data_IF_164835495958
#
_entry.id   IF_164835495958
#
_cell.length_a   1.000
_cell.length_b   1.000
_cell.length_c   1.000
_cell.angle_alpha   90.00
_cell.angle_beta   90.00
_cell.angle_gamma   90.00
#
_symmetry.space_group_name_H-M   'P 1'
#
loop_
_entity.id
_entity.type
_entity.pdbx_description
1 polymer ?
#
# COMPACT_ATOMS: atom_id res chain seq x y z
N UNK A 1 -20.76 -24.69 30.48
CA UNK A 1 -19.99 -23.38 30.47
C UNK A 1 -19.50 -23.13 29.19
N UNK A 2 -19.95 -22.91 27.67
CA UNK A 2 -19.12 -23.37 27.08
C UNK A 2 -18.49 -22.12 26.80
N UNK A 3 -17.68 -21.74 26.99
CA UNK A 3 -16.81 -20.43 26.59
C UNK A 3 -17.22 -19.98 25.26
N UNK A 4 -17.81 -19.11 24.82
CA UNK A 4 -17.96 -18.05 23.46
C UNK A 4 -16.78 -18.35 22.64
N UNK A 5 -15.98 -18.19 21.94
CA UNK A 5 -14.51 -18.51 21.10
C UNK A 5 -15.44 -17.09 20.86
N UNK A 6 -14.66 -16.11 20.91
CA UNK A 6 -14.46 -14.78 20.49
C UNK A 6 -14.64 -14.72 18.92
N UNK A 7 -15.98 -14.26 18.26
CA UNK A 7 -15.99 -14.81 16.89
C UNK A 7 -15.08 -13.34 15.74
N UNK A 8 -13.91 -14.60 15.76
CA UNK A 8 -12.60 -14.01 15.00
C UNK A 8 -13.67 -12.62 13.91
N UNK A 9 -13.30 -11.59 13.82
CA UNK A 9 -13.51 -10.61 12.91
C UNK A 9 -12.55 -10.71 11.21
N UNK A 10 -13.11 -10.48 9.94
CA UNK A 10 -12.79 -10.34 8.85
C UNK A 10 -12.79 -9.02 8.46
N UNK A 11 -11.37 -7.88 8.31
CA UNK A 11 -11.55 -6.91 7.84
C UNK A 11 -11.43 -6.75 6.53
N UNK A 12 -12.94 -7.09 6.37
CA UNK A 12 -13.52 -6.25 4.75
C UNK A 12 -13.19 -5.13 4.65
N UNK A 13 -11.99 -4.23 3.80
CA UNK A 13 -12.31 -2.62 3.44
C UNK A 13 -11.29 -2.13 4.40
N UNK A 14 -10.95 -2.77 6.13
CA UNK A 14 -10.56 -2.42 6.79
C UNK A 14 -9.35 -2.01 6.53
N UNK A 15 -8.42 -0.87 6.17
CA UNK A 15 -7.26 -0.64 5.56
C UNK A 15 -5.95 -0.01 6.56
N UNK A 16 -6.87 0.46 8.12
CA UNK A 16 -6.26 0.92 9.25
C UNK A 16 -4.96 0.09 9.96
N UNK A 17 -3.86 -0.26 10.15
CA UNK A 17 -3.40 -0.90 10.99
C UNK A 17 -3.39 -0.98 11.92
N UNK A 18 -4.05 0.21 12.55
CA UNK A 18 -3.96 0.52 14.28
C UNK A 18 -5.91 -0.04 15.07
N UNK A 19 -6.51 0.30 13.76
CA UNK A 19 -7.86 -0.47 13.72
C UNK A 19 -7.87 -2.56 13.88
N UNK A 20 -7.14 -2.56 13.11
CA UNK A 20 -7.13 -4.10 13.00
C UNK A 20 -6.39 -4.45 14.56
N UNK A 21 -5.28 -3.59 14.85
CA UNK A 21 -4.36 -4.05 15.97
C UNK A 21 -4.99 -3.51 17.62
N UNK A 22 -6.09 -2.59 17.74
CA UNK A 22 -6.85 -2.45 18.82
C UNK A 22 -8.19 -2.61 18.53
N UNK A 23 -8.68 -3.03 17.56
CA UNK A 23 -10.17 -3.87 17.28
C UNK A 23 -10.46 -5.00 18.33
N UNK A 24 -11.30 -5.50 18.37
CA UNK A 24 -11.66 -6.84 18.85
C UNK A 24 -11.43 -7.81 17.68
N UNK A 25 -10.44 -8.93 18.24
CA UNK A 25 -10.03 -10.10 17.66
C UNK A 25 -10.04 -10.25 15.81
N UNK A 26 -9.58 -9.03 15.10
CA UNK A 26 -9.20 -8.85 13.74
C UNK A 26 -8.43 -10.16 13.61
N UNK A 27 -8.65 -10.83 11.86
CA UNK A 27 -7.51 -11.54 11.90
C UNK A 27 -6.54 -10.14 11.14
N UNK A 28 -5.05 -10.57 11.18
CA UNK A 28 -4.60 -9.79 10.81
C UNK A 28 -3.51 -11.20 10.51
N UNK A 29 -2.51 -10.84 9.19
CA UNK A 29 -1.57 -12.13 8.64
C UNK A 29 -0.08 -10.73 8.51
N UNK A 30 0.33 -11.06 9.69
CA UNK A 30 1.56 -10.51 10.04
C UNK A 30 2.64 -10.60 8.72
N UNK A 31 3.25 -9.01 8.21
CA UNK A 31 3.60 -8.77 7.22
C UNK A 31 4.85 -7.91 7.93
N UNK A 32 4.82 -7.71 9.01
CA UNK A 32 5.65 -6.78 9.77
C UNK A 32 7.70 -7.18 9.62
N UNK A 33 7.61 -8.36 9.38
CA UNK A 33 9.20 -8.83 9.10
C UNK A 33 9.30 -7.62 7.82
N UNK A 34 8.80 -7.99 6.65
CA UNK A 34 9.11 -7.07 5.46
C UNK A 34 9.43 -5.56 5.77
N UNK A 35 8.61 -5.52 6.69
CA UNK A 35 8.54 -3.60 7.26
C UNK A 35 10.03 -3.13 8.21
N UNK A 36 10.72 -4.66 9.09
CA UNK A 36 11.78 -4.44 9.55
C UNK A 36 12.68 -4.32 8.04
N UNK A 37 12.84 -5.28 7.19
CA UNK A 37 13.39 -5.73 6.16
C UNK A 37 13.83 -4.79 5.27
N UNK A 38 12.47 -3.73 4.89
CA UNK A 38 12.82 -2.53 4.05
C UNK A 38 13.22 -1.48 4.63
N UNK A 39 12.84 -1.09 6.33
CA UNK A 39 13.24 0.02 6.42
C UNK A 39 14.90 0.48 6.90
N UNK A 40 15.60 -1.38 7.31
CA UNK A 40 16.93 -1.73 7.29
C UNK A 40 17.62 -2.15 6.21
N UNK A 41 17.43 -1.67 5.01
CA UNK A 41 18.15 -2.41 3.77
C UNK A 41 18.95 -1.29 3.80
N UNK A 42 19.22 -0.21 4.03
CA UNK A 42 19.86 0.75 3.59
C UNK A 42 19.06 1.72 2.36
N UNK A 43 18.14 1.18 1.96
CA UNK A 43 17.84 2.02 0.72
C UNK A 43 16.56 2.96 1.43
N UNK A 44 16.96 4.11 1.08
CA UNK A 44 16.31 5.24 1.45
C UNK A 44 14.76 5.48 0.86
N UNK A 45 14.56 5.60 -0.73
CA UNK A 45 13.63 5.46 -1.77
C UNK A 45 13.19 4.04 -1.94
N UNK A 46 12.24 3.36 -1.52
CA UNK A 46 11.07 2.35 -1.94
C UNK A 46 10.11 2.51 -2.75
N UNK A 47 10.12 1.53 -3.76
CA UNK A 47 8.82 1.36 -4.70
C UNK A 47 8.43 0.28 -4.97
N UNK A 48 6.88 -0.02 -4.43
CA UNK A 48 6.51 -1.04 -4.39
C UNK A 48 5.10 -1.24 -5.32
N UNK A 49 4.78 -1.73 -6.35
CA UNK A 49 3.78 -1.54 -7.08
C UNK A 49 2.92 -3.35 -6.78
N UNK A 50 1.71 -3.34 -6.71
CA UNK A 50 0.46 -4.57 -6.77
C UNK A 50 -0.74 -3.97 -7.23
N UNK A 51 -1.03 -5.14 -7.24
CA UNK A 51 -2.98 -4.86 -7.97
C UNK A 51 -3.66 -4.68 -7.03
N UNK A 52 -5.00 -3.96 -7.46
CA UNK A 52 -6.10 -3.55 -6.42
C UNK A 52 -5.92 -4.95 -5.37
N UNK A 53 -6.29 -4.20 -4.25
CA UNK A 53 -6.75 -5.32 -3.25
C UNK A 53 -5.97 -5.79 -2.52
N UNK A 54 -4.45 -5.78 -2.90
CA UNK A 54 -3.14 -6.44 -2.07
C UNK A 54 -3.07 -6.18 -1.16
N UNK A 55 -3.09 -5.08 -0.28
CA UNK A 55 -3.15 -5.17 0.85
C UNK A 55 -1.70 -3.89 0.64
N UNK A 56 -1.64 -2.94 -0.08
CA UNK A 56 -1.02 -1.49 -0.39
C UNK A 56 -1.06 -0.71 1.16
N UNK A 57 -2.07 -0.36 0.88
CA UNK A 57 -2.62 0.77 2.02
C UNK A 57 -2.94 0.39 3.38
N UNK A 58 -2.67 -1.05 3.31
CA UNK A 58 -2.45 -1.30 4.80
C UNK A 58 -1.09 -1.69 4.96
N UNK A 59 -0.05 -1.97 4.20
CA UNK A 59 1.46 -1.89 4.76
C UNK A 59 1.64 -0.35 4.75
N UNK A 60 1.04 0.66 4.03
CA UNK A 60 1.24 2.18 4.10
C UNK A 60 0.63 2.27 5.89
N UNK A 61 -0.33 1.99 6.17
CA UNK A 61 -0.61 2.38 7.50
C UNK A 61 0.24 1.89 8.33
N UNK A 62 0.57 0.84 8.13
CA UNK A 62 1.78 -0.22 8.72
C UNK A 62 3.19 0.24 9.30
N UNK A 63 3.41 1.02 8.41
CA UNK A 63 5.22 1.92 8.20
C UNK A 63 4.49 3.08 8.87
N UNK A 64 3.55 3.55 9.01
CA UNK A 64 3.26 5.27 9.65
C UNK A 64 2.88 4.83 10.49
N UNK A 65 2.62 3.62 10.92
CA UNK A 65 2.14 3.27 12.86
C UNK A 65 3.77 2.93 13.37
N UNK A 66 4.63 2.45 12.16
CA UNK A 66 5.97 2.01 13.05
C UNK A 66 7.06 3.06 12.82
N UNK A 67 6.64 3.78 12.15
CA UNK A 67 8.16 5.44 12.15
C UNK A 67 7.08 6.14 13.27
N UNK A 68 5.54 6.13 13.44
CA UNK A 68 5.31 6.93 14.43
C UNK A 68 6.00 6.57 16.07
N UNK A 69 6.93 5.28 16.36
CA UNK A 69 7.02 4.31 17.55
C UNK A 69 6.00 3.76 18.13
N UNK A 70 4.65 3.25 17.33
CA UNK A 70 3.53 2.87 18.05
C UNK A 70 3.89 1.34 17.87
N UNK A 71 4.11 1.53 19.38
CA UNK A 71 5.42 -0.30 19.81
C UNK A 71 4.33 -1.09 20.28
N UNK A 72 3.17 -0.56 20.66
CA UNK A 72 2.08 -1.41 21.38
C UNK A 72 1.13 -2.03 20.04
N UNK A 73 1.00 -1.42 18.99
CA UNK A 73 0.74 -1.96 17.84
C UNK A 73 0.97 -3.13 17.22
N UNK A 74 2.34 -3.82 17.05
CA UNK A 74 3.32 -4.41 17.52
C UNK A 74 3.60 -5.30 18.38
N UNK A 75 3.11 -5.69 19.16
CA UNK A 75 3.01 -6.73 20.46
C UNK A 75 2.60 -8.40 19.81
N UNK A 76 3.31 -8.89 20.06
CA UNK A 76 2.97 -10.66 19.24
C UNK A 76 3.35 -10.83 17.83
N UNK A 77 4.19 -9.62 16.91
CA UNK A 77 4.13 -9.35 15.53
C UNK A 77 5.77 -9.78 15.45
N UNK A 78 6.11 -10.25 14.35
CA UNK A 78 7.54 -10.69 14.09
C UNK A 78 8.63 -9.45 14.44
N UNK A 79 7.84 -8.50 14.00
CA UNK A 79 9.18 -7.46 14.17
C UNK A 79 9.08 -6.79 15.58
N UNK A 80 8.74 -7.16 16.71
CA UNK A 80 8.79 -7.07 18.12
C UNK A 80 10.05 -7.52 18.13
N UNK A 81 10.84 -8.92 18.06
CA UNK A 81 11.66 -9.11 18.20
C UNK A 81 12.54 -8.97 17.32
N UNK A 82 12.75 -8.10 16.30
CA UNK A 82 13.69 -7.58 15.46
C UNK A 82 14.07 -5.84 16.24
N UNK A 83 13.28 -5.27 15.89
CA UNK A 83 13.01 -4.07 16.08
C UNK A 83 13.37 -3.65 17.27
N UNK A 84 14.68 -2.93 17.81
CA UNK A 84 14.95 -3.06 18.93
C UNK A 84 15.18 -1.28 19.78
N UNK A 85 14.97 -0.35 18.83
CA UNK A 85 14.82 1.19 18.33
C UNK A 85 13.80 1.46 18.30
N UNK A 86 12.66 1.58 18.88
CA UNK A 86 11.14 2.38 18.22
C UNK A 86 11.16 3.83 18.49
N UNK A 87 12.08 4.63 16.98
CA UNK A 87 12.60 5.82 17.05
C UNK A 87 11.11 6.12 16.36
N UNK A 88 11.00 7.69 17.10
CA UNK A 88 9.37 8.19 16.64
C UNK A 88 10.35 9.63 15.24
N UNK A 89 9.33 9.13 14.62
CA UNK A 89 9.98 9.99 13.44
C UNK A 89 9.02 11.24 12.93
N UNK A 90 8.94 12.56 12.48
CA UNK A 90 7.73 12.95 11.27
C UNK A 90 7.29 12.28 10.23
N UNK A 91 6.09 11.90 10.80
CA UNK A 91 5.68 11.01 8.78
C UNK A 91 4.95 12.28 8.51
N UNK A 92 5.11 12.66 6.96
CA UNK A 92 4.02 12.95 6.09
C UNK A 92 3.54 11.76 5.17
N UNK A 93 2.27 11.47 5.04
CA UNK A 93 1.37 10.74 4.42
C UNK A 93 0.53 10.96 4.09
N UNK A 94 0.59 10.91 2.32
CA UNK A 94 -0.05 11.70 0.99
C UNK A 94 -0.52 10.43 0.49
N UNK A 95 -2.24 10.35 0.53
CA UNK A 95 -2.76 9.49 -0.57
C UNK A 95 -3.66 10.12 -1.72
N UNK A 96 -2.95 9.64 -2.61
CA UNK A 96 -3.58 10.27 -4.05
C UNK A 96 -4.54 9.36 -4.63
N UNK A 97 -5.48 9.08 -3.54
CA UNK A 97 -6.73 8.19 -4.33
C UNK A 97 -7.67 9.55 -4.19
N UNK A 98 -7.87 10.57 -3.30
CA UNK A 98 -8.50 11.65 -3.30
C UNK A 98 -8.70 11.92 -4.84
N UNK A 99 -8.05 12.16 -5.51
CA UNK A 99 -7.60 13.02 -6.96
C UNK A 99 -8.49 11.94 -7.81
N UNK A 100 -9.48 11.58 -7.93
CA UNK A 100 -10.07 11.01 -9.14
C UNK A 100 -10.51 11.44 -10.09
N UNK A 101 -10.71 11.76 -10.81
CA UNK A 101 -11.16 11.74 -12.25
C UNK A 101 -10.40 13.82 -12.55
N UNK A 102 -9.53 14.05 -11.72
CA UNK A 102 -9.34 15.32 -11.34
C UNK A 102 -8.72 16.39 -12.70
N UNK A 103 -9.24 17.72 -13.03
CA UNK A 103 -8.47 18.17 -13.67
C UNK A 103 -7.12 19.14 -13.05
N UNK A 104 -6.86 19.89 -13.54
CA UNK A 104 -5.43 20.00 -13.02
C UNK A 104 -5.87 20.91 -11.12
N UNK A 105 -6.12 21.97 -11.64
CA UNK A 105 -7.26 22.98 -10.12
C UNK A 105 -7.72 21.94 -9.39
N UNK A 106 -8.02 20.34 -9.08
CA UNK A 106 -8.37 19.82 -8.13
C UNK A 106 -7.82 19.15 -7.83
N UNK A 107 -6.28 18.53 -9.16
CA UNK A 107 -5.43 17.81 -8.25
C UNK A 107 -4.45 18.71 -7.40
N UNK A 108 -4.09 20.07 -7.70
CA UNK A 108 -3.84 20.90 -7.00
C UNK A 108 -4.02 21.65 -5.65
N UNK A 109 -5.22 21.53 -5.35
CA UNK A 109 -6.54 21.61 -4.33
C UNK A 109 -6.96 20.84 -3.90
N UNK A 110 -6.30 19.61 -3.93
CA UNK A 110 -6.11 18.23 -2.86
C UNK A 110 -4.84 17.52 -2.62
N UNK A 111 -3.73 18.05 -3.28
CA UNK A 111 -2.50 18.19 -2.57
C UNK A 111 -2.26 19.53 -1.67
N UNK A 112 -2.62 20.51 -1.82
CA UNK A 112 -3.00 21.67 -1.15
C UNK A 112 -3.53 21.77 0.26
N UNK A 113 -4.66 20.84 0.53
CA UNK A 113 -5.32 20.19 1.49
C UNK A 113 -4.84 19.62 2.23
N UNK A 114 -3.66 18.31 1.60
CA UNK A 114 -2.93 17.38 2.45
C UNK A 114 -1.52 18.24 3.05
N UNK A 115 -1.13 19.64 2.25
CA UNK A 115 -0.32 19.88 2.57
C UNK A 115 -0.39 20.85 3.97
N UNK A 116 -1.82 21.31 4.04
CA UNK A 116 -2.40 22.08 5.13
C UNK A 116 -2.40 21.47 6.44
N UNK A 117 -2.82 20.50 6.40
CA UNK A 117 -2.23 19.67 7.47
C UNK A 117 -0.95 19.19 8.18
N UNK A 118 -0.34 19.57 7.40
CA UNK A 118 1.60 19.56 8.07
C UNK A 118 2.01 21.09 8.26
N UNK A 119 1.15 21.66 7.58
CA UNK A 119 1.19 23.09 7.70
C UNK A 119 0.89 23.61 8.98
N UNK A 120 -0.48 22.98 10.29
CA UNK A 120 -0.75 23.20 11.21
C UNK A 120 0.09 22.97 12.40
N UNK A 121 0.78 21.02 11.83
CA UNK A 121 1.52 21.05 12.60
C UNK A 121 3.02 21.29 12.81
N UNK A 122 3.76 21.97 11.78
CA UNK A 122 5.12 22.54 11.85
C UNK A 122 5.33 23.77 11.55
N UNK A 123 3.92 24.14 10.47
CA UNK A 123 4.00 26.19 10.55
C UNK A 123 4.48 26.27 9.16
N UNK A 124 3.62 27.19 8.58
CA UNK A 124 3.76 27.83 7.43
C UNK A 124 4.92 28.85 7.51
N UNK A 125 5.39 28.85 6.03
CA UNK A 125 6.05 30.28 5.64
C UNK A 125 5.10 30.86 3.66
N UNK A 126 4.80 32.24 4.40
CA UNK A 126 3.96 33.03 3.43
C UNK A 126 5.05 32.94 1.68
N UNK A 127 6.17 33.06 2.00
CA UNK A 127 6.95 33.15 0.72
C UNK A 127 6.92 31.70 -0.02
N UNK A 128 6.16 30.62 1.04
CA UNK A 128 6.38 29.35 0.43
C UNK A 128 5.03 29.23 -0.68
N UNK A 129 4.82 29.40 -2.07
CA UNK A 129 3.44 29.83 -2.44
C UNK A 129 3.30 28.60 -3.16
N UNK A 130 4.39 27.56 -3.91
CA UNK A 130 4.29 26.52 -5.17
C UNK A 130 4.05 25.24 -3.92
N UNK A 131 3.38 24.66 -4.42
CA UNK A 131 3.09 23.01 -3.90
C UNK A 131 4.22 22.73 -3.08
N UNK A 132 5.47 22.53 -4.56
CA UNK A 132 6.84 21.82 -3.93
C UNK A 132 7.32 23.15 -3.10
N UNK A 133 7.44 24.27 -2.63
CA UNK A 133 7.91 25.22 -1.93
C UNK A 133 7.56 24.68 -0.66
N UNK A 134 6.02 24.66 -0.65
CA UNK A 134 5.53 24.06 1.01
C UNK A 134 5.43 23.02 1.08
N UNK A 135 5.96 22.00 0.41
CA UNK A 135 6.57 20.54 0.72
C UNK A 135 8.07 20.75 1.36
N UNK A 136 8.54 21.61 0.88
CA UNK A 136 9.93 21.75 1.11
C UNK A 136 10.33 22.21 2.39
N UNK A 137 9.64 22.95 2.48
CA UNK A 137 9.48 24.21 3.60
C UNK A 137 9.08 23.28 4.71
N UNK A 138 8.08 21.86 4.66
CA UNK A 138 7.47 21.47 5.57
C UNK A 138 8.37 20.29 6.00
N UNK A 139 8.81 19.82 5.37
CA UNK A 139 9.90 18.80 5.44
C UNK A 139 11.20 19.92 6.15
N UNK A 140 11.76 20.91 5.92
CA UNK A 140 12.58 21.47 6.70
C UNK A 140 11.98 21.62 8.04
N UNK A 141 11.21 22.21 8.10
CA UNK A 141 10.76 22.63 9.72
C UNK A 141 10.33 21.34 10.72
N UNK A 142 9.76 20.35 10.12
CA UNK A 142 9.40 19.00 10.52
C UNK A 142 11.07 18.42 11.43
N UNK A 143 11.99 18.56 10.53
CA UNK A 143 13.06 18.03 10.88
C UNK A 143 14.15 19.31 11.86
N UNK A 144 13.54 20.17 11.85
CA UNK A 144 14.26 21.07 12.66
C UNK A 144 13.53 21.31 14.48
N UNK A 145 12.15 21.21 14.17
CA UNK A 145 11.73 21.23 15.56
C UNK A 145 11.85 20.13 16.56
N UNK A 146 11.34 18.09 15.63
CA UNK A 146 12.18 17.59 16.12
C UNK A 146 13.34 16.75 16.29
N UNK A 147 14.62 17.40 15.42
CA UNK A 147 16.11 17.23 15.55
C UNK A 147 15.61 15.36 14.70
N UNK A 148 14.54 14.99 14.29
CA UNK A 148 14.75 14.03 13.11
C UNK A 148 14.33 13.85 11.80
N UNK A 149 14.71 12.68 11.26
CA UNK A 149 14.73 12.40 9.76
C UNK A 149 13.36 12.28 9.51
N UNK A 150 12.68 12.95 8.59
CA UNK A 150 11.34 13.18 8.38
C UNK A 150 10.82 11.86 7.36
N UNK A 151 9.96 11.38 7.31
CA UNK A 151 9.53 9.84 6.30
C UNK A 151 8.40 10.32 5.90
N UNK A 152 8.76 10.05 4.68
CA UNK A 152 7.41 10.25 3.57
C UNK A 152 6.74 9.14 3.12
N UNK A 153 5.77 9.00 2.99
CA UNK A 153 4.99 8.25 2.77
C UNK A 153 3.65 8.45 1.36
N UNK A 154 3.79 7.86 0.89
CA UNK A 154 2.75 8.30 -0.94
C UNK A 154 2.71 6.81 -1.08
N UNK A 155 0.80 6.69 -0.86
CA UNK A 155 -0.36 5.93 -1.31
C UNK A 155 -0.85 6.17 -2.57
N UNK A 156 -1.09 5.13 -3.37
CA UNK A 156 -1.46 5.31 -5.02
C UNK A 156 -1.35 6.12 -5.93
N UNK A 157 -0.20 6.63 -5.47
CA UNK A 157 0.77 7.65 -6.59
C UNK A 157 0.60 8.04 -7.81
N UNK A 158 -0.28 6.98 -8.79
CA UNK A 158 0.03 6.87 -10.12
C UNK A 158 -1.70 6.74 -10.58
N UNK A 159 -2.75 7.08 -9.44
CA UNK A 159 -4.18 7.29 -9.18
C UNK A 159 -4.39 8.46 -10.05
N UNK A 160 -3.81 9.17 -9.79
CA UNK A 160 -4.59 10.35 -10.46
C UNK A 160 -4.20 10.74 -12.27
N UNK A 161 -3.05 9.68 -12.95
CA UNK A 161 -2.92 9.39 -13.86
C UNK A 161 -3.68 8.49 -14.23
N UNK A 162 -3.72 7.46 -13.99
CA UNK A 162 -4.66 6.77 -14.49
C UNK A 162 -6.07 6.30 -15.09
N UNK A 163 -6.80 7.68 -14.59
CA UNK A 163 -7.97 7.92 -14.44
C UNK A 163 -8.13 8.62 -16.18
N UNK A 164 -7.36 9.37 -16.70
CA UNK A 164 -6.74 9.86 -17.32
C UNK A 164 -5.91 9.92 -18.34
N UNK A 165 -5.21 8.29 -18.21
CA UNK A 165 -4.49 7.58 -18.94
C UNK A 165 -4.54 7.61 -20.72
N UNK A 166 -5.90 7.45 -20.83
CA UNK A 166 -6.55 7.85 -22.29
C UNK A 166 -7.04 9.14 -23.42
N UNK A 167 -6.14 10.03 -22.07
CA UNK A 167 -7.10 11.74 -22.49
C UNK A 167 -5.43 12.31 -22.44
N UNK A 168 -5.73 12.50 -23.94
CA UNK A 168 -3.88 13.20 -24.43
C UNK A 168 -3.93 14.13 -24.01
N UNK A 169 -4.33 15.05 -23.74
CA UNK A 169 -4.30 16.39 -23.49
C UNK A 169 -4.27 16.56 -21.80
N UNK A 170 -4.86 15.77 -20.69
CA UNK A 170 -5.41 16.29 -19.45
C UNK A 170 -4.09 15.27 -19.01
N UNK A 171 -3.65 14.23 -19.13
CA UNK A 171 -2.39 13.39 -18.79
C UNK A 171 -1.09 13.97 -18.92
N UNK A 172 -0.50 14.80 -20.00
CA UNK A 172 0.90 15.62 -19.70
C UNK A 172 0.45 16.66 -18.39
N UNK A 173 -0.66 17.37 -18.70
CA UNK A 173 -0.33 18.41 -17.47
C UNK A 173 -0.28 17.79 -15.94
N UNK A 174 -1.30 16.61 -16.21
CA UNK A 174 -1.65 16.06 -14.75
C UNK A 174 -0.18 15.60 -14.06
N UNK A 175 0.67 14.82 -15.20
CA UNK A 175 1.85 14.08 -15.12
C UNK A 175 2.79 15.68 -14.10
N UNK A 176 3.23 16.50 -15.24
CA UNK A 176 3.51 17.67 -14.82
C UNK A 176 3.48 18.04 -13.30
N UNK A 177 1.93 18.18 -12.84
CA UNK A 177 1.89 18.36 -11.42
C UNK A 177 2.68 17.56 -10.57
N UNK A 178 2.31 16.15 -10.66
CA UNK A 178 2.84 15.30 -9.85
C UNK A 178 4.04 15.40 -10.01
N UNK A 179 4.62 16.05 -11.14
CA UNK A 179 6.47 15.79 -11.25
C UNK A 179 7.10 16.71 -10.53
N UNK A 180 6.57 17.84 -10.15
CA UNK A 180 6.41 18.98 -9.54
C UNK A 180 6.55 18.76 -8.38
N UNK A 181 4.91 17.90 -7.75
CA UNK A 181 4.98 17.71 -6.11
C UNK A 181 6.74 17.10 -5.84
N UNK A 182 6.83 16.15 -6.74
CA UNK A 182 7.39 15.31 -5.74
C UNK A 182 8.92 15.51 -6.09
N UNK A 183 9.15 16.37 -6.80
CA UNK A 183 10.77 16.83 -7.34
C UNK A 183 11.77 17.41 -5.91
N UNK A 184 10.54 18.27 -4.56
CA UNK A 184 11.67 18.24 -3.49
C UNK A 184 12.29 16.99 -2.88
N UNK A 185 11.46 15.75 -2.89
CA UNK A 185 12.30 14.17 -2.20
C UNK A 185 13.39 14.45 -2.11
N UNK A 186 13.75 14.95 -3.78
CA UNK A 186 15.56 14.85 -4.05
C UNK A 186 16.34 15.86 -3.74
N UNK A 187 15.92 16.88 -3.51
CA UNK A 187 16.30 18.15 -2.78
C UNK A 187 16.38 17.63 -1.35
N UNK A 188 15.77 17.27 -0.84
CA UNK A 188 15.82 17.26 0.70
C UNK A 188 15.96 15.85 1.35
N UNK A 189 16.92 15.18 0.09
CA UNK A 189 17.43 14.05 0.67
C UNK A 189 18.51 13.79 2.11
N UNK A 190 18.58 14.75 2.40
CA UNK A 190 19.55 15.32 3.90
C UNK A 190 18.62 15.41 4.61
N UNK A 191 17.56 15.47 4.62
CA UNK A 191 16.71 15.25 5.88
C UNK A 191 15.18 14.21 5.50
N UNK A 192 15.30 13.59 5.21
CA UNK A 192 14.83 11.99 4.55
C UNK A 192 15.50 11.11 5.57
N UNK A 193 15.00 10.75 6.42
CA UNK A 193 14.80 9.08 6.53
C UNK A 193 14.30 7.99 5.76
N UNK A 194 13.69 8.03 5.67
CA UNK A 194 12.89 7.11 4.37
C UNK A 194 11.95 7.86 3.47
N UNK A 195 11.58 7.37 2.34
CA UNK A 195 10.31 7.35 1.31
C UNK A 195 9.95 6.34 0.78
N UNK A 196 8.47 5.97 1.19
CA UNK A 196 7.85 4.85 0.21
C UNK A 196 6.68 5.31 -1.08
N UNK A 197 6.72 4.86 -1.68
CA UNK A 197 6.13 5.30 -2.79
C UNK A 197 5.04 3.99 -3.29
N UNK A 198 4.05 3.71 -3.35
CA UNK A 198 3.27 2.48 -3.91
C UNK A 198 1.95 2.67 -4.91
N UNK A 199 1.54 2.26 -5.87
CA UNK A 199 0.79 2.26 -6.64
C UNK A 199 0.29 0.65 -7.27
N UNK A 200 -0.58 0.56 -8.72
CA UNK A 200 -0.87 -0.68 -9.59
C UNK A 200 0.47 -0.49 -10.07
N UNK A 201 1.44 0.40 -11.07
CA UNK A 201 1.54 0.04 -12.27
C UNK A 201 3.03 0.72 -11.88
N UNK A 202 4.43 0.69 -12.28
CA UNK A 202 5.62 1.88 -12.45
C UNK A 202 5.00 2.40 -13.41
N UNK A 203 4.77 3.76 -13.99
CA UNK A 203 4.90 4.36 -15.05
C UNK A 203 6.36 4.65 -15.40
N UNK A 204 6.97 4.14 -15.92
CA UNK A 204 7.92 3.88 -17.04
C UNK A 204 7.78 5.45 -17.49
N UNK A 205 6.70 5.78 -18.13
CA UNK A 205 6.63 7.23 -18.61
C UNK A 205 6.26 8.09 -17.90
N UNK A 206 6.21 8.30 -16.67
CA UNK A 206 6.37 9.49 -16.11
C UNK A 206 7.58 9.81 -15.42
N UNK A 207 8.05 10.59 -16.01
CA UNK A 207 9.29 11.31 -15.69
C UNK A 207 9.91 11.13 -14.12
N UNK A 208 9.12 11.30 -12.95
CA UNK A 208 8.77 11.20 -11.66
C UNK A 208 10.02 9.92 -11.43
N UNK A 209 10.58 9.02 -12.05
CA UNK A 209 11.25 8.24 -11.84
C UNK A 209 12.61 8.90 -12.18
N UNK A 210 12.87 9.42 -13.38
CA UNK A 210 13.57 10.19 -13.74
C UNK A 210 14.07 10.91 -12.78
N UNK A 211 13.79 11.61 -12.12
CA UNK A 211 14.02 12.51 -11.28
C UNK A 211 14.43 12.11 -9.64
N UNK A 212 13.33 10.76 -9.31
CA UNK A 212 13.78 10.25 -8.21
C UNK A 212 14.64 8.96 -8.82
N UNK A 213 15.98 8.49 -9.28
CA UNK A 213 16.90 8.17 -10.20
C UNK A 213 17.19 7.25 -8.96
N UNK A 214 17.41 7.35 -7.68
CA UNK A 214 17.96 6.52 -6.49
C UNK A 214 17.18 5.70 -6.08
N UNK A 215 15.38 5.28 -6.40
CA UNK A 215 14.12 4.62 -5.79
C UNK A 215 14.70 3.18 -6.12
N UNK A 216 14.60 2.30 -5.29
CA UNK A 216 14.98 1.00 -4.94
C UNK A 216 13.54 0.28 -5.47
N UNK A 217 12.96 0.12 -6.55
CA UNK A 217 11.72 -0.74 -6.72
C UNK A 217 12.18 -2.46 -6.65
N UNK A 218 11.06 -2.13 -5.36
CA UNK A 218 11.34 -4.03 -4.69
C UNK A 218 9.90 -4.73 -5.57
N UNK A 219 9.04 -3.92 -6.32
CA UNK A 219 8.50 -4.90 -7.10
C UNK A 219 8.24 -6.44 -7.22
N UNK A 220 9.39 -6.67 -8.10
CA UNK A 220 9.97 -7.86 -8.74
C UNK A 220 11.23 -8.16 -7.91
N UNK A 221 11.12 -7.85 -6.62
CA UNK A 221 12.62 -8.24 -5.86
C UNK A 221 11.59 -10.08 -5.00
N UNK A 222 12.39 -11.10 -5.65
CA UNK A 222 12.26 -12.28 -4.38
C UNK A 222 11.53 -11.85 -3.17
N UNK A 223 13.15 -11.31 -2.40
CA UNK A 223 12.96 -11.22 -1.13
C UNK A 223 11.43 -10.39 -0.60
N UNK A 224 10.78 -9.85 -1.24
CA UNK A 224 9.79 -8.82 -1.32
C UNK A 224 8.15 -9.68 -1.75
N UNK A 225 8.49 -10.77 -2.91
CA UNK A 225 7.23 -11.30 -3.15
C UNK A 225 5.87 -11.17 -2.47
N UNK A 226 5.85 -11.64 -1.55
CA UNK A 226 4.95 -12.05 -0.48
C UNK A 226 4.85 -10.93 0.68
N UNK A 227 5.36 -9.82 0.23
CA UNK A 227 5.26 -8.47 0.97
C UNK A 227 3.58 -7.82 1.20
N UNK A 228 2.71 -8.18 0.26
CA UNK A 228 1.83 -7.75 -0.29
C UNK A 228 1.16 -8.91 -0.94
N UNK A 229 -0.69 -9.68 -0.28
CA UNK A 229 -0.83 -10.82 -0.52
C UNK A 229 -0.67 -11.63 0.51
N UNK A 230 -1.24 -12.95 0.18
CA UNK A 230 -1.31 -14.29 1.21
C UNK A 230 -0.37 -15.20 0.47
N UNK A 231 0.46 -15.88 1.24
CA UNK A 231 1.00 -17.23 1.13
C UNK A 231 0.10 -18.22 1.41
N UNK A 232 0.34 -19.30 0.76
CA UNK A 232 0.02 -20.84 1.05
C UNK A 232 -0.18 -21.31 2.86
N UNK A 233 1.26 -21.09 3.02
CA UNK A 233 1.93 -21.32 4.31
C UNK A 233 0.98 -20.31 5.02
N UNK A 234 1.29 -19.15 4.87
CA UNK A 234 0.18 -17.81 6.02
C UNK A 234 -0.99 -18.30 5.68
N UNK A 235 -2.18 -18.54 4.73
CA UNK A 235 -2.71 -19.26 5.08
C UNK A 235 -3.46 -20.69 5.87
N UNK A 236 -2.40 -21.76 5.70
CA UNK A 236 -1.89 -23.39 6.31
C UNK A 236 -2.12 -23.02 8.13
N UNK A 237 -1.04 -22.03 8.41
CA UNK A 237 -0.53 -21.33 9.97
C UNK A 237 -0.99 -20.73 10.63
N UNK A 238 -1.33 -19.55 9.95
CA UNK A 238 -1.90 -17.87 10.48
C UNK A 238 -3.73 -18.08 10.37
N UNK A 239 -4.38 -19.00 9.40
CA UNK A 239 -5.48 -19.08 9.09
C UNK A 239 -5.91 -20.62 9.07
N UNK A 240 -5.37 -21.24 9.62
CA UNK A 240 -6.11 -22.46 9.80
C UNK A 240 -7.51 -23.15 10.59
N UNK A 241 -7.94 -22.08 11.90
CA UNK A 241 -9.05 -22.77 12.36
C UNK A 241 -10.21 -21.85 11.50
N UNK A 242 -9.71 -20.93 10.42
CA UNK A 242 -10.57 -20.40 9.87
C UNK A 242 -10.80 -21.08 8.72
N UNK A 243 -10.38 -22.06 7.79
CA UNK A 243 -9.94 -23.00 7.03
C UNK A 243 -11.32 -23.92 7.58
N UNK A 244 -10.91 -24.34 8.87
CA UNK A 244 -11.98 -25.32 9.42
C UNK A 244 -13.41 -25.45 9.36
N UNK A 245 -13.58 -23.71 9.88
CA UNK A 245 -14.73 -23.21 10.00
C UNK A 245 -15.50 -22.93 8.65
N UNK A 246 -14.53 -22.68 7.67
CA UNK A 246 -15.56 -22.55 6.27
C UNK A 246 -15.28 -23.66 5.66
N UNK A 247 -14.51 -24.96 5.87
CA UNK A 247 -15.13 -25.98 5.66
C UNK A 247 -16.54 -27.10 5.92
N UNK A 248 -16.76 -26.91 7.16
CA UNK A 248 -17.69 -26.83 8.05
C UNK A 248 -19.07 -26.48 7.37
N UNK A 249 -18.85 -24.90 7.11
CA UNK A 249 -19.98 -24.29 6.72
C UNK A 249 -20.61 -24.58 5.40
N UNK A 250 -19.46 -24.87 4.71
CA UNK A 250 -19.35 -25.72 2.73
C UNK A 250 -19.67 -26.99 2.90
N UNK A 251 -19.64 -27.45 3.53
CA UNK A 251 -20.23 -28.90 4.24
C UNK A 251 -18.91 -29.99 3.19
N UNK A 252 -17.54 -29.11 3.53
CA UNK A 252 -16.58 -30.28 2.87
C UNK A 252 -15.38 -30.33 3.37
N UNK A 253 -14.58 -31.46 2.91
CA UNK A 253 -13.45 -31.61 3.77
C UNK A 253 -12.24 -30.61 3.89
N UNK A 254 -11.36 -30.10 4.63
CA UNK A 254 -10.54 -29.01 4.79
C UNK A 254 -9.65 -29.00 3.94
N UNK A 255 -9.50 -30.82 3.19
CA UNK A 255 -8.27 -30.78 1.99
C UNK A 255 -8.93 -29.93 0.86
N UNK A 256 -10.30 -30.20 0.42
CA UNK A 256 -11.36 -29.67 -0.74
C UNK A 256 -11.24 -28.89 -0.64
N UNK A 257 -11.52 -27.73 0.66
CA UNK A 257 -11.80 -26.19 0.99
C UNK A 257 -10.79 -25.82 0.91
N UNK A 258 -8.99 -26.42 0.80
CA UNK A 258 -7.76 -25.63 0.33
C UNK A 258 -7.18 -25.81 -0.96
N UNK A 259 -7.95 -26.71 -1.75
CA UNK A 259 -8.19 -26.56 -2.84
C UNK A 259 -8.89 -25.89 -3.67
N UNK A 260 -10.00 -25.47 -3.50
CA UNK A 260 -10.73 -25.08 -4.05
C UNK A 260 -10.41 -23.74 -3.82
N UNK A 261 -9.89 -23.09 -2.42
CA UNK A 261 -9.03 -21.41 -2.30
C UNK A 261 -8.35 -21.62 -3.14
N UNK A 262 -7.03 -22.60 -3.08
CA UNK A 262 -6.36 -22.31 -4.69
C UNK A 262 -6.95 -22.03 -5.69
N UNK A 263 -7.38 -23.01 -6.52
CA UNK A 263 -8.16 -23.55 -7.53
C UNK A 263 -8.73 -21.61 -8.04
N UNK A 264 -9.18 -20.37 -6.67
CA UNK A 264 -10.10 -19.86 -7.06
C UNK A 264 -9.22 -18.30 -6.61
N UNK A 265 -8.49 -18.38 -6.31
CA UNK A 265 -7.77 -17.01 -5.42
C UNK A 265 -6.04 -17.15 -5.46
N UNK A 266 -5.50 -17.97 -6.19
CA UNK A 266 -4.30 -18.66 -5.90
C UNK A 266 -3.68 -17.84 -7.42
N UNK A 267 -2.45 -17.64 -7.66
CA UNK A 267 -1.72 -17.82 -8.95
C UNK A 267 -1.02 -16.55 -9.65
N UNK A 268 -1.26 -15.36 -8.15
CA UNK A 268 -0.27 -14.53 -8.53
C UNK A 268 1.26 -14.49 -8.41
N UNK A 269 1.93 -14.29 -9.48
CA UNK A 269 3.61 -14.49 -9.62
C UNK A 269 4.20 -13.32 -9.47
N UNK A 270 4.58 -12.52 -8.77
CA UNK A 270 5.41 -11.43 -8.76
C UNK A 270 6.85 -10.61 -9.19
N UNK A 271 7.19 -12.27 -8.82
CA UNK A 271 8.67 -12.46 -9.44
C UNK A 271 9.07 -14.12 -9.71
N UNK A 272 10.07 -14.48 -10.67
CA UNK A 272 10.32 -15.89 -10.72
C UNK A 272 11.69 -15.78 -10.01
N UNK A 273 12.34 -17.38 -9.80
CA UNK A 273 11.18 -18.05 -8.91
C UNK A 273 10.59 -17.41 -7.93
N UNK A 274 9.05 -17.99 -7.76
CA UNK A 274 8.58 -17.06 -6.49
C UNK A 274 7.49 -18.11 -5.99
N UNK A 275 6.95 -17.89 -4.60
CA UNK A 275 5.89 -19.04 -4.56
C UNK A 275 4.00 -18.48 -4.61
N UNK A 276 3.14 -19.26 -4.91
CA UNK A 276 2.36 -18.81 -5.27
C UNK A 276 1.71 -17.95 -4.30
N UNK A 277 0.79 -16.45 -4.62
CA UNK A 277 0.24 -15.97 -3.77
C UNK A 277 -1.26 -15.55 -4.22
N UNK A 278 -2.01 -15.62 -3.01
CA UNK A 278 -3.41 -15.84 -2.97
C UNK A 278 -3.96 -14.04 -3.01
N UNK A 279 -4.89 -14.20 -3.71
CA UNK A 279 -5.37 -12.72 -3.66
C UNK A 279 -5.94 -12.32 -2.11
N UNK A 280 -5.66 -11.45 -1.44
CA UNK A 280 -5.96 -11.07 -0.25
C UNK A 280 -7.41 -10.83 0.06
N UNK A 281 -8.24 -9.87 -0.55
CA UNK A 281 -9.25 -9.62 -0.39
C UNK A 281 -10.08 -10.65 -0.92
N UNK A 282 -10.18 -11.52 -1.32
CA UNK A 282 -10.83 -12.30 -1.98
C UNK A 282 -10.82 -13.66 -0.56
N UNK A 283 -9.76 -14.01 -0.14
CA UNK A 283 -10.01 -14.93 0.89
C UNK A 283 -10.58 -13.96 2.32
N UNK A 284 -10.13 -12.84 2.43
CA UNK A 284 -11.03 -12.40 3.65
C UNK A 284 -12.77 -12.45 3.41
N UNK A 285 -13.03 -11.88 1.95
CA UNK A 285 -14.35 -12.04 1.66
C UNK A 285 -14.85 -13.34 1.80
N UNK A 286 -14.12 -14.62 1.51
CA UNK A 286 -14.53 -15.68 1.66
C UNK A 286 -14.75 -16.48 2.81
N UNK A 287 -13.59 -16.21 3.63
CA UNK A 287 -13.68 -16.41 5.60
C UNK A 287 -15.31 -16.60 5.60
N UNK A 288 -15.35 -14.52 5.74
CA UNK A 288 -16.16 -13.59 5.92
C UNK A 288 -17.62 -13.74 5.60
N UNK A 289 -18.07 -14.76 4.53
CA UNK A 289 -19.21 -14.86 3.75
C UNK A 289 -19.69 -16.32 3.90
N UNK A 290 -18.43 -17.22 4.65
CA UNK A 290 -18.00 -18.65 4.42
C UNK A 290 -18.43 -18.84 3.06
N UNK A 291 -18.41 -18.25 2.03
CA UNK A 291 -18.16 -19.44 0.79
C UNK A 291 -17.17 -18.93 0.08
N UNK A 292 -17.04 -19.59 -1.02
CA UNK A 292 -15.74 -19.29 -2.04
C UNK A 292 -16.70 -18.71 -3.45
N UNK A 293 -16.62 -17.35 -3.91
CA UNK A 293 -16.97 -16.78 -4.69
C UNK A 293 -16.42 -15.92 -5.30
N UNK A 294 -16.54 -14.92 -6.75
CA UNK A 294 -15.38 -13.98 -7.57
C UNK A 294 -15.63 -12.77 -7.13
N UNK A 295 -15.20 -12.73 -5.87
CA UNK A 295 -15.06 -11.39 -5.15
C UNK A 295 -14.32 -10.21 -5.54
N UNK A 296 -12.90 -10.33 -6.60
CA UNK A 296 -11.93 -9.86 -6.85
C UNK A 296 -12.85 -9.10 -7.81
N UNK A 297 -13.72 -9.55 -8.90
CA UNK A 297 -14.51 -9.03 -10.48
C UNK A 297 -14.95 -8.10 -9.61
N UNK A 298 -15.80 -7.83 -9.05
CA UNK A 298 -16.59 -6.44 -8.46
C UNK A 298 -15.82 -5.25 -8.18
N UNK A 299 -14.83 -5.54 -7.71
CA UNK A 299 -14.20 -4.41 -7.17
C UNK A 299 -12.60 -4.34 -7.80
N UNK A 300 -11.93 -4.75 -7.93
CA UNK A 300 -10.74 -4.80 -9.08
C UNK A 300 -11.09 -4.74 -10.50
N UNK A 301 -11.54 -4.37 -11.21
CA UNK A 301 -12.05 -4.66 -12.79
C UNK A 301 -10.66 -3.79 -13.11
N UNK A 302 -9.92 -4.15 -13.90
CA UNK A 302 -8.64 -3.30 -14.66
C UNK A 302 -9.70 -2.52 -15.84
N UNK A 303 -10.28 -1.54 -15.08
CA UNK A 303 -10.56 -0.49 -16.52
C UNK A 303 -9.24 0.23 -16.79
N UNK A 304 -8.24 0.89 -16.67
CA UNK A 304 -6.96 0.80 -16.88
C UNK A 304 -6.63 -0.71 -18.37
N UNK A 305 -6.93 -1.59 -17.64
CA UNK A 305 -6.13 -2.82 -18.58
C UNK A 305 -7.33 -2.65 -20.13
N UNK A 306 -8.65 -2.72 -19.77
CA UNK A 306 -9.76 -2.90 -20.95
C UNK A 306 -9.57 -1.49 -21.40
N UNK A 307 -9.07 -0.47 -21.14
CA UNK A 307 -8.56 0.99 -22.11
C UNK A 307 -7.78 0.95 -22.64
N UNK A 308 -6.20 0.26 -21.88
CA UNK A 308 -4.90 0.28 -22.85
C UNK A 308 -5.56 -1.24 -23.94
N UNK A 309 -5.85 -2.14 -24.20
CA UNK A 309 -6.28 -3.18 -24.76
C UNK A 309 -7.00 -2.36 -26.08
N UNK A 310 -8.50 -1.46 -25.56
CA UNK A 310 -8.89 -1.19 -26.60
C UNK A 310 -7.88 0.37 -27.31
N UNK A 311 -7.39 0.77 -26.80
CA UNK A 311 -6.23 1.88 -27.42
C UNK A 311 -5.27 1.78 -28.41
N UNK A 312 -4.84 0.39 -28.00
CA UNK A 312 -4.16 -0.69 -28.92
C UNK A 312 -4.17 -2.03 -29.35
N UNK A 313 -5.66 -1.73 -29.51
CA UNK A 313 -6.64 -2.72 -30.58
C UNK A 313 -5.71 -4.28 -30.53
N UNK A 314 -5.02 -4.71 -29.30
CA UNK A 314 -5.35 -5.61 -29.02
C UNK A 314 -6.22 -6.52 -28.33
N UNK A 315 -6.61 -7.47 -29.00
CA UNK A 315 -7.27 -8.41 -28.75
C UNK A 315 -7.32 -9.84 -27.59
N UNK A 316 -8.16 -9.51 -26.38
CA UNK A 316 -8.15 -10.76 -25.20
C UNK A 316 -8.07 -12.12 -25.91
N UNK A 317 -7.90 -12.49 -27.24
CA UNK A 317 -7.53 -13.76 -27.68
C UNK A 317 -6.27 -13.73 -27.58
N UNK A 318 -4.78 -12.80 -27.81
CA UNK A 318 -3.79 -12.84 -28.32
C UNK A 318 -2.49 -12.64 -26.95
N UNK A 319 -3.48 -12.74 -25.77
CA UNK A 319 -2.46 -12.13 -24.42
C UNK A 319 -2.80 -13.86 -24.18
#
# INVERSE_FOLDING_TARGET
MIMDKEQRLYPVGVQTFQDLRTGENYLYVDKTEYVYRMTHSGARYVFLSRPRRFGKSLLVSTLHSYFEGRKEFFEGLAIEGLEKEWTVYPVLHFDMSMAKHAGKEQLESMLSLQLREYERLYGKDEAETGLNDRLTGIIRRAYRQTGQKVVVLIDEYDTPLLDVVHEDKNLPVLRDVMRNFYSPLKACDPWLRFVFMTGITKFSQLSIFSELNNIRNISMQPEYAAVCGITENEILTQMSTDIDALAERMGLSREDTVAKLKAKYDGYHFTWPSEDIYNPYSLVCAFADGAIRPYWFGSGTPTYLIEMLRKFHVEPSQI
#
